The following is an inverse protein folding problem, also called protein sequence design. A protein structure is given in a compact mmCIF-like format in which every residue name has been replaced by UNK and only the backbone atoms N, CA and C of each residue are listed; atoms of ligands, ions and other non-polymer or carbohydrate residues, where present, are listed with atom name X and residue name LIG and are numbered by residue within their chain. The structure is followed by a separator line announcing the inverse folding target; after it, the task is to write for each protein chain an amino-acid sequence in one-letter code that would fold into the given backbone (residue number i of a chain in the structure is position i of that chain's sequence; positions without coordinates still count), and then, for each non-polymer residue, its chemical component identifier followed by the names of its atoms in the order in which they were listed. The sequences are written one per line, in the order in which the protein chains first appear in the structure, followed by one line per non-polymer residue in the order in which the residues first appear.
data_IF_201859299284
#
_entry.id   IF_201859299284
#
_cell.length_a   1.000
_cell.length_b   1.000
_cell.length_c   1.000
_cell.angle_alpha   90.00
_cell.angle_beta   90.00
_cell.angle_gamma   90.00
#
_symmetry.space_group_name_H-M   'P 1'
#
loop_
_entity.id
_entity.type
_entity.pdbx_description
1 polymer ?
#
# COMPACT_ATOMS: atom_id res chain seq x y z
N UNK A 1 -4.76 9.77 -4.87
CA UNK A 1 -5.92 9.97 -5.04
C UNK A 1 -6.65 11.37 -5.53
N UNK A 2 -5.86 11.72 -6.43
CA UNK A 2 -6.11 12.98 -7.61
C UNK A 2 -6.37 14.40 -6.73
N UNK A 3 -6.54 14.43 -4.98
CA UNK A 3 -6.89 16.03 -4.98
C UNK A 3 -6.29 17.02 -5.14
N UNK A 4 -5.01 16.75 -5.31
CA UNK A 4 -4.21 17.84 -5.47
C UNK A 4 -4.26 18.47 -7.13
N UNK A 5 -5.14 17.86 -8.33
CA UNK A 5 -5.22 17.85 -8.80
C UNK A 5 -6.72 19.21 -9.18
N UNK A 6 -7.85 18.53 -8.17
CA UNK A 6 -8.84 18.94 -8.36
C UNK A 6 -8.86 20.08 -7.96
N UNK A 7 -8.47 20.63 -6.66
CA UNK A 7 -8.53 21.36 -5.63
C UNK A 7 -7.54 22.61 -6.30
N UNK A 8 -6.75 22.56 -7.75
CA UNK A 8 -6.17 23.38 -8.29
C UNK A 8 -6.38 24.58 -8.73
N UNK A 9 -6.31 25.79 -7.82
CA UNK A 9 -6.74 26.94 -8.91
C UNK A 9 -6.66 27.11 -10.26
N UNK A 10 -5.74 26.73 -10.60
CA UNK A 10 -4.83 27.00 -11.78
C UNK A 10 -4.71 25.61 -12.86
N UNK A 11 -5.98 24.38 -12.27
CA UNK A 11 -5.84 23.10 -13.17
C UNK A 11 -4.96 22.99 -13.73
N UNK A 12 -3.65 22.80 -12.65
CA UNK A 12 -2.77 22.46 -12.82
C UNK A 12 -2.93 20.41 -13.30
N UNK A 13 -2.45 19.36 -14.10
CA UNK A 13 -2.84 18.15 -14.12
C UNK A 13 -1.75 17.37 -13.32
N UNK A 14 -1.10 17.89 -11.81
CA UNK A 14 -0.32 17.35 -11.12
C UNK A 14 0.04 15.88 -10.57
N UNK A 15 -1.63 14.99 -10.75
CA UNK A 15 -1.60 14.15 -10.33
C UNK A 15 -0.72 13.45 -11.68
N UNK A 16 -0.99 13.48 -13.10
CA UNK A 16 -0.49 12.68 -14.31
C UNK A 16 1.03 12.97 -14.65
N UNK A 17 1.00 14.35 -14.18
CA UNK A 17 2.92 14.55 -14.21
C UNK A 17 3.56 14.09 -13.38
N UNK A 18 3.05 14.00 -12.26
CA UNK A 18 3.90 12.88 -11.02
C UNK A 18 3.82 11.68 -11.36
N UNK A 19 3.06 11.01 -12.10
CA UNK A 19 3.23 9.78 -12.98
C UNK A 19 4.27 9.53 -13.82
N UNK A 20 4.11 10.71 -14.41
CA UNK A 20 4.88 10.79 -16.01
C UNK A 20 6.61 10.87 -15.03
N UNK A 21 6.99 11.83 -14.62
CA UNK A 21 8.25 12.04 -13.82
C UNK A 21 8.42 10.64 -12.96
N UNK A 22 7.45 10.23 -12.61
CA UNK A 22 8.19 8.53 -12.00
C UNK A 22 8.43 7.49 -12.93
N UNK A 23 7.77 7.48 -13.87
CA UNK A 23 8.58 6.57 -15.18
C UNK A 23 9.63 7.33 -15.68
N UNK A 24 9.81 8.61 -15.86
CA UNK A 24 10.60 8.80 -16.68
C UNK A 24 12.16 8.40 -15.40
N UNK A 25 12.09 8.85 -13.98
CA UNK A 25 12.95 8.61 -13.09
C UNK A 25 13.01 7.07 -13.25
N UNK A 26 12.72 6.34 -13.33
CA UNK A 26 12.44 5.01 -13.33
C UNK A 26 13.22 4.27 -14.78
N UNK A 27 13.00 4.84 -15.65
CA UNK A 27 14.11 4.78 -17.38
C UNK A 27 15.00 5.27 -17.15
N UNK A 28 15.18 6.46 -16.38
CA UNK A 28 16.67 6.92 -16.35
C UNK A 28 17.93 6.26 -15.67
N UNK A 29 17.14 5.08 -15.02
CA UNK A 29 17.93 4.27 -13.77
C UNK A 29 17.73 5.07 -12.48
N UNK A 30 17.57 6.18 -12.39
CA UNK A 30 17.56 6.75 -10.85
C UNK A 30 16.90 6.10 -9.83
N UNK A 31 15.68 4.85 -9.85
CA UNK A 31 15.41 4.12 -8.99
C UNK A 31 16.38 2.96 -8.27
N UNK A 32 16.58 3.04 -6.91
CA UNK A 32 17.44 1.86 -6.27
C UNK A 32 17.18 0.53 -6.16
N UNK A 33 17.85 -0.24 -6.25
CA UNK A 33 17.55 -1.88 -6.61
C UNK A 33 16.97 -2.29 -5.34
N UNK A 34 16.81 -1.75 -3.99
CA UNK A 34 16.14 -1.96 -3.05
C UNK A 34 14.78 -1.64 -3.16
N UNK A 35 14.69 -0.42 -3.66
CA UNK A 35 13.17 0.09 -4.25
C UNK A 35 12.24 -0.68 -5.33
N UNK A 36 13.59 -1.26 -6.73
CA UNK A 36 13.14 -1.72 -7.29
C UNK A 36 12.28 -3.24 -6.82
N UNK A 37 13.14 -3.77 -6.23
CA UNK A 37 12.85 -5.36 -5.12
C UNK A 37 11.86 -5.48 -4.20
N UNK A 38 11.36 -3.93 -3.12
CA UNK A 38 10.47 -3.66 -2.77
C UNK A 38 8.66 -3.92 -3.74
N UNK A 39 9.00 -3.05 -4.54
CA UNK A 39 7.85 -2.84 -5.32
C UNK A 39 7.56 -4.87 -6.23
N UNK A 40 8.46 -5.20 -6.36
CA UNK A 40 8.38 -6.71 -7.14
C UNK A 40 7.62 -7.54 -6.26
N UNK A 41 8.43 -7.04 -4.48
CA UNK A 41 7.81 -8.22 -3.15
C UNK A 41 6.48 -7.85 -3.43
N UNK A 42 5.78 -6.32 -3.13
CA UNK A 42 4.65 -6.07 -3.06
C UNK A 42 3.92 -6.53 -3.84
N UNK A 43 3.75 -6.28 -5.30
CA UNK A 43 3.32 -6.41 -6.44
C UNK A 43 2.98 -7.90 -6.23
N UNK A 44 3.93 -8.99 -6.01
CA UNK A 44 3.53 -10.61 -5.67
C UNK A 44 2.66 -10.69 -4.73
N UNK A 45 2.98 -9.90 -3.20
CA UNK A 45 2.52 -10.13 -2.23
C UNK A 45 1.08 -9.50 -1.98
N UNK A 46 0.78 -8.74 -2.80
CA UNK A 46 -1.09 -7.94 -3.38
C UNK A 46 -1.70 -8.96 -4.20
N UNK A 47 -0.92 -9.47 -5.00
CA UNK A 47 -1.53 -10.24 -6.21
C UNK A 47 -1.97 -11.75 -5.46
N UNK A 48 -1.43 -12.35 -4.82
CA UNK A 48 -1.49 -13.62 -4.01
C UNK A 48 -2.50 -13.71 -2.74
N UNK A 49 -4.10 -14.31 -3.04
CA UNK A 49 -4.62 -14.50 -1.59
C UNK A 49 -4.36 -15.19 -0.71
N UNK A 50 -3.31 -15.90 -0.99
CA UNK A 50 -2.93 -16.82 0.38
C UNK A 50 -2.04 -16.13 0.69
N UNK A 51 -0.97 -15.34 0.33
CA UNK A 51 -0.03 -14.29 0.93
C UNK A 51 -1.07 -13.09 1.71
N UNK A 52 -2.06 -12.59 1.47
CA UNK A 52 -2.59 -11.47 1.95
C UNK A 52 -3.60 -12.34 2.90
N UNK A 53 -4.15 -13.81 3.41
CA UNK A 53 -4.19 -14.36 4.08
C UNK A 53 -3.10 -14.73 5.09
N UNK A 54 -2.50 -15.17 4.69
CA UNK A 54 -1.32 -15.24 5.80
C UNK A 54 -0.85 -14.29 6.49
N UNK A 55 -0.50 -15.13 7.99
CA UNK A 55 -0.59 -13.77 9.67
C UNK A 55 -1.11 -13.83 10.13
N UNK A 56 -1.16 -13.51 11.41
CA UNK A 56 -2.27 -12.98 12.30
C UNK A 56 -2.24 -11.22 12.70
N UNK A 57 -3.49 -10.73 12.97
CA UNK A 57 -3.55 -9.59 13.16
C UNK A 57 -2.20 -8.83 14.05
N UNK A 58 -1.47 -9.66 15.40
CA UNK A 58 -0.90 -8.96 15.99
C UNK A 58 0.25 -8.75 14.90
N UNK A 59 1.46 -9.79 13.99
CA UNK A 59 1.89 -9.58 13.28
C UNK A 59 1.68 -8.25 12.37
N UNK A 60 0.63 -8.27 11.77
CA UNK A 60 0.09 -7.73 10.43
C UNK A 60 0.52 -5.95 11.71
N UNK A 61 -0.14 -5.78 12.31
CA UNK A 61 -0.22 -4.46 13.31
C UNK A 61 1.39 -4.30 14.09
N UNK A 62 2.19 -5.20 13.66
CA UNK A 62 3.71 -4.92 14.23
C UNK A 62 4.35 -4.23 12.46
N UNK A 63 4.45 -5.49 11.48
CA UNK A 63 5.31 -4.85 10.48
C UNK A 63 4.84 -3.53 9.97
N UNK A 64 3.18 -3.40 10.11
CA UNK A 64 2.75 -1.97 9.48
C UNK A 64 2.88 -0.57 10.21
N UNK A 65 3.42 -0.96 11.55
CA UNK A 65 3.33 0.26 12.08
C UNK A 65 5.12 1.05 12.09
N UNK A 66 5.58 -0.41 12.00
CA UNK A 66 7.56 -0.45 12.13
C UNK A 66 7.79 0.07 11.00
N UNK A 67 7.04 -0.30 9.44
CA UNK A 67 7.34 0.39 8.00
C UNK A 67 6.55 2.10 8.08
N UNK A 68 5.54 2.08 8.29
CA UNK A 68 4.61 3.22 8.24
C UNK A 68 5.04 4.07 9.65
N UNK A 69 5.96 4.44 10.56
CA UNK A 69 6.17 5.05 11.16
C UNK A 69 5.52 6.56 11.28
N UNK A 70 5.99 7.53 9.75
CA UNK A 70 5.20 9.03 9.52
C UNK A 70 4.22 8.92 9.43
N UNK A 71 3.21 7.58 9.50
CA UNK A 71 1.63 7.59 9.73
C UNK A 71 1.50 8.04 11.00
N UNK A 72 1.92 6.66 11.99
CA UNK A 72 2.09 6.93 13.23
C UNK A 72 2.04 8.13 14.11
N UNK A 73 2.68 9.43 13.81
CA UNK A 73 3.52 10.74 14.13
C UNK A 73 2.37 11.23 13.99
N UNK A 74 1.10 11.09 13.41
CA UNK A 74 0.47 11.98 13.07
C UNK A 74 -1.10 11.67 13.25
N UNK A 75 -1.17 10.43 12.86
CA UNK A 75 -2.15 9.28 13.34
C UNK A 75 -2.27 8.06 14.09
N UNK A 76 -3.45 7.74 14.57
CA UNK A 76 -3.94 6.77 15.45
C UNK A 76 -3.14 5.38 14.60
N UNK A 77 -2.44 4.33 15.05
CA UNK A 77 -1.69 3.46 14.74
C UNK A 77 -2.93 2.33 13.89
N UNK A 78 -2.20 2.05 13.18
CA UNK A 78 -3.16 0.62 12.30
C UNK A 78 -3.32 -0.55 12.31
N UNK A 79 -5.06 -0.65 13.28
CA UNK A 79 -5.03 -2.05 13.72
C UNK A 79 -5.56 -2.56 12.38
N UNK A 80 -5.21 -4.02 12.27
CA UNK A 80 -5.76 -5.04 11.30
C UNK A 80 -6.48 -5.79 12.19
N UNK A 81 -7.59 -6.33 11.44
CA UNK A 81 -8.69 -6.73 12.39
C UNK A 81 -8.27 -8.57 12.92
N UNK A 82 -8.89 -9.08 13.47
CA UNK A 82 -8.37 -10.64 13.83
C UNK A 82 -8.87 -11.50 12.65
N UNK A 83 -9.83 -11.20 12.02
CA UNK A 83 -10.08 -12.21 10.66
C UNK A 83 -10.31 -11.54 9.80
N UNK A 84 -9.92 -11.59 8.53
CA UNK A 84 -9.84 -10.64 7.14
C UNK A 84 -11.06 -10.93 6.85
N UNK A 85 -11.79 -10.28 6.02
CA UNK A 85 -13.16 -10.58 5.47
C UNK A 85 -13.60 -11.75 4.40
N UNK A 86 -12.11 -12.59 4.24
CA UNK A 86 -12.01 -13.65 3.49
C UNK A 86 -12.32 -14.50 4.30
N UNK A 87 -12.06 -15.04 5.62
CA UNK A 87 -11.43 -15.69 6.43
C UNK A 87 -13.35 -15.64 7.30
N UNK A 88 -14.11 -14.46 7.31
CA UNK A 88 -15.53 -14.07 7.60
C UNK A 88 -16.12 -15.10 7.07
N UNK A 89 -15.97 -14.66 5.25
CA UNK A 89 -16.80 -14.87 4.46
C UNK A 89 -16.91 -17.03 4.35
N UNK A 90 -15.30 -17.15 5.08
CA UNK A 90 -15.65 -18.65 4.51
C UNK A 90 -16.56 -19.30 5.93
N UNK A 91 -16.06 -18.87 6.72
CA UNK A 91 -17.04 -19.03 7.71
C UNK A 91 -18.53 -18.96 8.02
N UNK A 92 -19.04 -17.94 7.52
CA UNK A 92 -20.52 -17.69 7.01
C UNK A 92 -21.12 -18.68 6.12
N UNK A 93 -20.12 -19.65 4.81
CA UNK A 93 -20.58 -20.13 4.05
C UNK A 93 -20.31 -21.99 4.91
N UNK A 94 -20.01 -22.09 5.63
CA UNK A 94 -19.95 -23.42 6.57
C UNK A 94 -20.98 -23.67 7.29
N UNK A 95 -21.58 -22.50 7.56
CA UNK A 95 -23.09 -22.46 8.30
C UNK A 95 -24.29 -22.96 7.70
#
# INVERSE_FOLDING_TARGET
CGNCTEVCPVKINIHELLLENRRESVVAGESDFAEKFAWKMWKNASLSRMLMNQGNATIKNWVINKMFKGWSNQRAPLEFPKKTFNQLWSESKKR
#
